data_IF_161546776334
#
_entry.id   IF_161546776334
#
_cell.length_a   1.000
_cell.length_b   1.000
_cell.length_c   1.000
_cell.angle_alpha   90.00
_cell.angle_beta   90.00
_cell.angle_gamma   90.00
#
_symmetry.space_group_name_H-M   'P 1'
#
loop_
_entity.id
_entity.type
_entity.pdbx_description
1 polymer ?
#
# COMPACT_ATOMS: atom_id res chain seq x y z
N UNK A 1 -18.95 -3.06 5.80
CA UNK A 1 -18.31 -4.19 5.96
C UNK A 1 -17.25 -4.71 5.49
N UNK A 2 -16.21 -5.11 7.04
CA UNK A 2 -15.25 -5.45 6.44
C UNK A 2 -14.59 -6.81 7.35
N UNK A 3 -14.99 -8.14 6.57
CA UNK A 3 -14.25 -9.33 7.27
C UNK A 3 -13.06 -9.65 6.58
N UNK A 4 -12.46 -10.11 7.26
CA UNK A 4 -10.91 -10.83 7.22
C UNK A 4 -11.06 -12.29 7.11
N UNK A 5 -10.45 -12.77 5.66
CA UNK A 5 -10.35 -13.94 5.80
C UNK A 5 -9.73 -15.38 5.29
N UNK A 6 -9.52 -16.22 6.29
CA UNK A 6 -8.87 -17.18 6.07
C UNK A 6 -9.09 -18.50 5.63
N UNK A 7 -8.35 -19.10 5.37
CA UNK A 7 -8.47 -21.07 4.94
C UNK A 7 -7.21 -21.18 5.19
N UNK A 8 -6.78 -22.51 5.78
CA UNK A 8 -6.23 -23.32 5.63
C UNK A 8 -6.16 -23.98 4.33
N UNK A 9 -6.56 -23.86 3.44
CA UNK A 9 -6.51 -24.36 2.41
C UNK A 9 -5.87 -23.43 0.73
N UNK A 10 -5.16 -22.34 1.55
CA UNK A 10 -4.52 -21.93 0.98
C UNK A 10 -3.33 -21.29 1.53
N UNK A 11 -2.44 -20.26 1.50
CA UNK A 11 -1.04 -20.91 1.97
C UNK A 11 -1.32 -19.59 2.75
N UNK A 12 -0.54 -19.88 4.30
CA UNK A 12 -0.60 -18.77 5.66
C UNK A 12 -0.34 -17.30 5.30
N UNK A 13 -0.90 -16.37 5.26
CA UNK A 13 -0.51 -14.89 5.26
C UNK A 13 1.20 -14.95 5.93
N UNK A 14 2.22 -14.64 5.41
CA UNK A 14 3.49 -14.81 5.93
C UNK A 14 3.90 -13.16 6.15
N UNK A 15 3.36 -12.35 6.15
CA UNK A 15 3.54 -11.00 6.19
C UNK A 15 2.66 -9.97 6.58
N UNK A 16 2.64 -8.57 6.35
CA UNK A 16 1.55 -7.74 6.58
C UNK A 16 0.28 -7.77 6.10
N UNK A 17 0.11 -8.92 5.55
CA UNK A 17 -1.44 -8.99 4.63
C UNK A 17 -2.13 -9.99 5.10
N UNK A 18 -3.65 -9.93 4.76
CA UNK A 18 -4.32 -10.88 4.82
C UNK A 18 -4.59 -11.89 3.45
N UNK A 19 -4.65 -13.33 3.90
CA UNK A 19 -5.38 -13.75 2.53
C UNK A 19 -6.07 -13.00 1.92
N UNK A 20 -7.24 -12.72 2.00
CA UNK A 20 -8.38 -12.02 1.51
C UNK A 20 -9.32 -11.26 2.17
N UNK A 21 -10.04 -10.27 1.66
CA UNK A 21 -11.26 -9.16 3.05
C UNK A 21 -12.74 -9.12 1.84
N UNK A 22 -13.12 -9.78 2.27
CA UNK A 22 -14.70 -9.72 2.37
C UNK A 22 -15.26 -8.20 2.62
N UNK A 23 -16.07 -7.38 1.89
CA UNK A 23 -16.36 -6.21 2.04
C UNK A 23 -17.31 -5.33 1.36
N UNK A 24 -17.69 -4.45 1.54
CA UNK A 24 -19.31 -4.30 1.19
C UNK A 24 -18.93 -2.58 1.52
N UNK A 25 -19.73 -1.32 1.32
CA UNK A 25 -19.68 -0.02 1.14
C UNK A 25 -19.48 0.86 -0.38
N UNK A 26 -18.83 2.23 0.17
CA UNK A 26 -18.56 2.92 -0.76
C UNK A 26 -17.31 2.50 -1.03
N UNK A 27 -16.34 2.52 -2.14
CA UNK A 27 -15.13 1.99 -2.62
C UNK A 27 -14.54 3.35 -2.88
N UNK A 28 -13.40 3.44 -2.44
CA UNK A 28 -12.41 4.55 -2.64
C UNK A 28 -10.91 3.95 -3.85
N UNK A 29 -10.98 4.05 -4.83
CA UNK A 29 -9.49 3.46 -5.47
C UNK A 29 -8.42 4.88 -5.57
N UNK A 30 -8.09 4.61 -5.16
CA UNK A 30 -6.65 5.03 -5.07
C UNK A 30 -5.36 5.06 -5.96
N UNK A 31 -5.14 5.90 -6.93
CA UNK A 31 -4.38 5.96 -7.88
C UNK A 31 -3.15 5.41 -7.48
N UNK A 32 -2.12 4.63 -8.26
CA UNK A 32 -0.49 4.42 -8.01
C UNK A 32 0.04 5.82 -7.12
N UNK A 33 0.70 5.70 -6.24
CA UNK A 33 1.12 6.60 -5.76
C UNK A 33 2.72 6.85 -5.86
N UNK A 34 3.35 7.32 -6.94
CA UNK A 34 4.74 7.55 -6.67
C UNK A 34 5.18 8.45 -5.70
N UNK A 35 6.80 8.37 -5.11
CA UNK A 35 7.22 8.62 -3.61
C UNK A 35 7.40 10.09 -3.94
N UNK A 36 6.45 11.01 -4.69
CA UNK A 36 6.30 12.21 -4.85
C UNK A 36 6.24 13.51 -3.35
N UNK A 37 6.30 14.05 -3.09
CA UNK A 37 6.46 15.09 -2.28
C UNK A 37 5.49 16.19 -2.62
N UNK A 38 4.00 16.47 -2.47
CA UNK A 38 3.19 16.98 -3.29
C UNK A 38 3.94 18.71 -3.15
N UNK A 39 4.08 19.10 -2.15
CA UNK A 39 5.07 20.47 -2.14
C UNK A 39 6.40 20.95 -3.11
N UNK A 40 6.58 20.23 -3.49
CA UNK A 40 8.24 20.33 -4.32
C UNK A 40 8.12 19.67 -5.75
N UNK A 41 7.14 18.75 -5.79
CA UNK A 41 7.01 17.88 -7.11
C UNK A 41 8.23 17.15 -7.02
N UNK A 42 9.13 16.96 -6.09
CA UNK A 42 10.02 15.47 -6.08
C UNK A 42 9.93 14.51 -5.07
N UNK A 43 11.00 13.45 -5.79
CA UNK A 43 11.22 12.53 -4.95
C UNK A 43 11.25 13.03 -3.39
N UNK A 44 10.69 12.13 -2.58
CA UNK A 44 11.41 12.60 -1.28
C UNK A 44 12.45 11.96 -1.01
N UNK A 45 13.25 11.18 -1.39
CA UNK A 45 15.01 10.85 -1.28
C UNK A 45 14.84 9.43 -2.55
N UNK A 46 15.93 9.26 -2.32
CA UNK A 46 16.99 8.41 -3.45
C UNK A 46 16.90 7.06 -2.82
N UNK A 47 16.16 6.66 -1.88
CA UNK A 47 16.70 5.33 -0.75
C UNK A 47 14.87 4.39 -1.12
N UNK A 48 14.55 3.42 -0.91
CA UNK A 48 13.93 2.59 -0.66
C UNK A 48 12.80 2.99 1.03
N UNK A 49 13.42 3.19 1.51
CA UNK A 49 13.00 3.64 3.15
C UNK A 49 12.43 4.92 2.61
N UNK A 50 12.78 6.01 2.33
CA UNK A 50 12.28 7.52 2.32
C UNK A 50 11.06 7.42 1.17
N UNK A 51 11.35 6.77 -0.07
CA UNK A 51 10.37 7.06 -1.12
C UNK A 51 9.14 5.93 -0.60
N UNK A 52 8.89 4.58 0.17
CA UNK A 52 8.40 3.99 0.32
C UNK A 52 7.34 4.77 1.13
N UNK A 53 7.78 5.76 2.76
CA UNK A 53 6.94 6.58 3.87
C UNK A 53 6.30 7.61 2.65
N UNK A 54 6.91 7.83 1.79
CA UNK A 54 6.25 9.00 1.20
C UNK A 54 5.00 8.86 -0.13
N UNK A 55 5.19 7.74 -0.66
CA UNK A 55 4.03 7.08 -1.35
C UNK A 55 2.94 6.56 -0.49
N UNK A 56 2.93 6.20 0.72
CA UNK A 56 1.82 5.95 2.17
C UNK A 56 1.34 7.30 2.03
N UNK A 57 2.38 8.06 2.68
CA UNK A 57 1.98 9.18 3.27
C UNK A 57 0.71 9.64 2.28
N UNK A 58 1.02 10.01 0.84
CA UNK A 58 0.15 10.24 -0.27
C UNK A 58 -0.94 9.35 0.01
N UNK A 59 -1.05 8.27 0.18
CA UNK A 59 -2.55 7.35 0.35
C UNK A 59 -3.35 7.77 1.19
N UNK A 60 -2.44 7.95 2.40
CA UNK A 60 -3.00 8.55 4.03
C UNK A 60 -3.54 9.74 3.45
N UNK A 61 -3.28 10.80 3.10
CA UNK A 61 -3.62 12.04 2.64
C UNK A 61 -4.97 12.02 2.11
N UNK A 62 -5.08 11.17 0.90
CA UNK A 62 -6.39 11.01 -0.20
C UNK A 62 -6.69 10.44 0.60
N UNK A 63 -6.78 9.40 1.26
CA UNK A 63 -8.13 8.52 2.44
C UNK A 63 -8.58 9.65 3.35
N UNK A 64 -7.99 10.50 3.91
CA UNK A 64 -8.06 11.61 5.21
C UNK A 64 -8.90 12.31 4.28
N UNK A 65 -8.95 12.83 2.80
CA UNK A 65 -9.99 13.70 1.97
C UNK A 65 -11.29 13.34 2.34
N UNK A 66 -11.68 12.37 2.14
CA UNK A 66 -13.02 11.59 2.26
C UNK A 66 -13.06 11.00 3.80
N UNK A 67 -12.58 11.46 4.44
CA UNK A 67 -12.77 11.08 5.89
C UNK A 67 -12.66 9.94 6.72
N UNK A 68 -11.93 9.03 6.25
CA UNK A 68 -11.23 7.47 6.61
C UNK A 68 -9.84 7.43 6.76
N UNK A 69 -9.23 6.40 7.15
CA UNK A 69 -7.91 6.15 7.68
C UNK A 69 -7.24 5.08 7.00
N UNK A 70 -6.11 4.84 6.67
CA UNK A 70 -5.61 3.56 7.06
C UNK A 70 -5.99 2.03 7.10
N UNK A 71 -6.91 1.90 8.16
CA UNK A 71 -7.74 0.97 8.62
C UNK A 71 -8.92 1.01 7.77
N UNK A 72 -9.22 1.63 6.72
CA UNK A 72 -10.42 1.60 5.51
C UNK A 72 -9.57 0.98 4.41
N UNK A 73 -8.51 1.25 4.28
CA UNK A 73 -7.86 -0.14 3.36
C UNK A 73 -7.67 -1.32 2.89
N UNK A 74 -8.49 -2.04 2.29
CA UNK A 74 -8.74 -3.72 2.28
C UNK A 74 -7.80 -4.36 1.38
N UNK A 75 -7.28 -3.23 0.19
CA UNK A 75 -6.23 -4.23 -0.65
C UNK A 75 -5.57 -3.10 -1.28
N UNK A 76 -4.13 -3.50 -1.46
CA UNK A 76 -2.76 -2.81 -1.91
C UNK A 76 -2.38 -3.28 -2.97
N UNK A 77 -1.39 -2.61 -3.56
CA UNK A 77 -0.37 -3.27 -4.83
C UNK A 77 0.33 -2.49 -4.37
N UNK A 78 1.75 -3.04 -4.76
CA UNK A 78 3.15 -2.48 -4.35
C UNK A 78 4.00 -2.71 -5.73
N UNK A 79 4.25 -2.39 -6.33
CA UNK A 79 5.40 -1.92 -7.30
C UNK A 79 6.49 -1.62 -6.75
N UNK A 80 7.62 -2.70 -7.18
CA UNK A 80 8.90 -2.28 -7.08
C UNK A 80 10.02 -2.59 -8.30
N UNK A 81 10.55 -1.33 -7.93
CA UNK A 81 12.18 -1.53 -8.77
C UNK A 81 12.78 -2.70 -9.48
N UNK A 82 13.08 -2.93 -8.31
CA UNK A 82 13.69 -4.23 -7.73
C UNK A 82 13.43 -4.57 -6.61
N UNK A 83 12.99 -6.07 -6.71
CA UNK A 83 12.65 -6.97 -5.94
C UNK A 83 13.47 -7.00 -4.57
N UNK A 84 14.77 -6.71 -4.46
CA UNK A 84 15.90 -6.71 -3.51
C UNK A 84 15.22 -5.78 -2.95
N UNK A 85 14.44 -4.72 -2.57
CA UNK A 85 13.96 -3.80 -1.68
C UNK A 85 13.14 -4.21 -0.64
N UNK A 86 12.67 -5.16 -1.23
CA UNK A 86 11.05 -6.17 -1.02
C UNK A 86 11.09 -5.68 0.89
N UNK A 87 12.32 -6.50 1.49
CA UNK A 87 12.45 -6.15 2.99
C UNK A 87 12.31 -5.00 3.46
N UNK A 88 13.03 -4.18 3.06
CA UNK A 88 13.23 -2.65 3.70
C UNK A 88 11.44 -1.89 3.46
N UNK A 89 11.08 -2.08 2.08
CA UNK A 89 9.98 -1.51 1.71
C UNK A 89 8.21 -2.01 2.60
N UNK A 90 9.27 -3.33 3.13
CA UNK A 90 7.96 -4.05 3.99
C UNK A 90 7.99 -3.36 5.53
N UNK A 91 9.22 -3.58 5.98
CA UNK A 91 8.97 -2.61 7.28
C UNK A 91 8.59 -1.48 7.32
N UNK A 92 8.73 -0.81 6.12
CA UNK A 92 7.95 0.90 6.34
C UNK A 92 6.70 0.45 6.34
N UNK A 93 5.72 -0.18 5.43
CA UNK A 93 4.81 -0.28 5.29
C UNK A 93 4.14 -0.89 6.17
N UNK A 94 4.37 -2.03 7.09
CA UNK A 94 4.30 -2.71 8.64
C UNK A 94 3.95 -1.12 9.42
N UNK A 95 4.67 -0.06 9.50
CA UNK A 95 4.50 0.69 10.17
C UNK A 95 3.53 1.75 9.96
N UNK A 96 2.47 1.39 8.78
CA UNK A 96 1.20 2.40 8.12
C UNK A 96 0.21 1.65 8.35
N UNK A 97 0.28 0.30 8.34
CA UNK A 97 -0.84 -0.75 8.66
C UNK A 97 -0.81 -1.37 10.10
N UNK A 98 -2.21 -1.84 10.54
CA UNK A 98 -2.01 -2.77 11.57
C UNK A 98 -2.91 -4.22 11.41
N UNK A 99 -3.03 -5.05 12.03
CA UNK A 99 -3.57 -6.61 11.50
C UNK A 99 -5.19 -5.58 12.67
N UNK A 100 -6.30 -5.99 11.03
CA UNK A 100 -6.40 -7.12 10.40
C UNK A 100 -5.69 -6.38 9.08
N UNK A 101 -5.02 -6.44 8.65
CA UNK A 101 -4.05 -5.92 7.49
C UNK A 101 -4.96 -6.20 6.32
N UNK A 102 -4.79 -5.51 5.36
CA UNK A 102 -5.18 -5.51 3.54
C UNK A 102 -4.84 -6.70 2.90
N UNK A 103 -5.45 -7.15 1.92
CA UNK A 103 -5.33 -7.91 0.93
C UNK A 103 -3.61 -7.11 0.14
N UNK A 104 -2.88 -7.80 -0.26
CA UNK A 104 -2.01 -7.15 -1.11
C UNK A 104 -1.09 -8.51 -2.21
N UNK A 105 -1.00 -7.48 -3.05
CA UNK A 105 0.09 -8.16 -4.26
C UNK A 105 1.35 -7.17 -4.10
N UNK A 106 2.42 -7.91 -4.22
CA UNK A 106 3.86 -6.74 -4.04
C UNK A 106 4.90 -7.87 -5.48
N UNK A 107 5.15 -7.29 -6.46
CA UNK A 107 6.32 -7.51 -7.43
C UNK A 107 7.34 -6.34 -7.93
N UNK A 108 7.98 -6.98 -8.51
CA UNK A 108 8.86 -6.30 -9.32
C UNK A 108 8.56 -5.80 -10.31
N UNK A 109 7.95 -4.89 -11.06
CA UNK A 109 8.01 -3.85 -12.14
C UNK A 109 9.00 -3.84 -13.53
N UNK A 110 9.12 -3.93 -14.06
CA UNK A 110 9.96 -3.73 -15.36
C UNK A 110 10.70 -2.62 -15.51
N UNK A 111 9.75 -1.49 -14.94
CA UNK A 111 9.97 0.33 -14.63
C UNK A 111 9.22 0.48 -14.71
N UNK A 112 9.15 1.73 -12.95
CA UNK A 112 8.24 2.67 -13.27
C UNK A 112 8.94 4.22 -13.63
N UNK A 113 7.25 4.91 -13.44
CA UNK A 113 7.84 6.41 -14.28
C UNK A 113 8.46 6.88 -13.43
N UNK A 114 9.59 7.73 -13.69
CA UNK A 114 10.64 8.78 -13.47
C UNK A 114 11.51 8.11 -12.80
N UNK A 115 11.63 6.56 -12.73
CA UNK A 115 12.67 5.80 -12.37
C UNK A 115 12.53 5.77 -10.53
N UNK A 116 11.25 5.34 -9.87
CA UNK A 116 10.45 5.81 -8.84
C UNK A 116 11.13 4.31 -8.69
N UNK A 117 11.95 3.75 -6.81
CA UNK A 117 12.11 2.85 -6.32
C UNK A 117 10.57 2.04 -6.14
N UNK A 118 9.92 2.76 -6.32
CA UNK A 118 8.40 1.96 -5.77
C UNK A 118 7.32 2.85 -5.93
N UNK A 119 6.32 2.30 -6.22
CA UNK A 119 4.70 2.85 -6.30
C UNK A 119 3.53 1.63 -5.76
N UNK A 120 2.87 2.25 -4.90
CA UNK A 120 1.89 1.68 -4.12
C UNK A 120 0.28 2.30 -4.92
N UNK A 121 -0.06 1.66 -4.80
CA UNK A 121 -2.20 1.54 -5.33
C UNK A 121 -3.16 1.10 -4.01
N UNK A 122 -4.05 1.77 -3.97
CA UNK A 122 -4.61 1.05 -2.51
C UNK A 122 -6.55 1.59 -3.08
N UNK A 123 -6.94 0.14 -2.28
CA UNK A 123 -8.57 0.44 -2.22
C UNK A 123 -8.99 0.37 -1.05
N UNK A 124 -10.06 1.31 -0.75
CA UNK A 124 -10.42 1.52 0.45
C UNK A 124 -12.03 1.67 0.54
N UNK A 125 -12.52 1.16 1.58
CA UNK A 125 -14.00 0.97 1.77
C UNK A 125 -14.41 1.85 3.18
N UNK A 126 -15.26 2.82 2.81
CA UNK A 126 -15.85 3.77 3.22
C UNK A 126 -17.44 3.25 3.66
N UNK A 127 -17.91 3.00 4.76
CA UNK A 127 -18.95 2.40 5.54
C UNK A 127 -20.55 3.20 5.36
#
# INVERSE_FOLDING_TARGET
>A
MKKIIHTDRAPAAIGPYSQGVLCSGNFLYVSGQLPIVPETGEFAGEDIVSQTHQSLKNIRAILESVGVGMDAVVSTTVLLADINDFANMNEVYGEYFAAPYPARMAFQAAALPKNALVEIQAIAVKG
#
